data_IF_916745871534
#
_entry.id   IF_916745871534
#
_cell.length_a   1.000
_cell.length_b   1.000
_cell.length_c   1.000
_cell.angle_alpha   90.00
_cell.angle_beta   90.00
_cell.angle_gamma   90.00
#
_symmetry.space_group_name_H-M   'P 1'
#
loop_
_entity.id
_entity.type
_entity.pdbx_description
1 polymer ?
#
# COMPACT_ATOMS: atom_id res chain seq x y z
N UNK A 1 28.76 9.07 9.36
CA UNK A 1 27.79 8.32 10.02
C UNK A 1 26.64 8.16 8.54
N UNK A 2 26.20 6.75 7.96
CA UNK A 2 25.46 6.71 7.09
C UNK A 2 24.49 6.03 7.26
N UNK A 3 23.35 5.90 7.01
CA UNK A 3 21.79 5.04 6.59
C UNK A 3 21.77 4.75 5.98
N UNK A 4 21.38 3.34 5.29
CA UNK A 4 20.62 3.43 3.89
C UNK A 4 19.03 3.07 3.89
N UNK A 5 18.61 3.19 3.02
CA UNK A 5 17.14 2.72 2.61
C UNK A 5 17.63 1.91 2.18
N UNK A 6 16.34 1.02 2.36
CA UNK A 6 16.26 0.11 1.37
C UNK A 6 14.64 -0.14 0.98
N UNK A 7 14.13 -0.16 -0.11
CA UNK A 7 12.92 0.18 -0.57
C UNK A 7 11.90 -0.91 -0.62
N UNK A 8 10.85 -1.42 0.23
CA UNK A 8 9.62 -2.00 -0.53
C UNK A 8 8.64 -1.67 -1.34
N UNK A 9 8.63 -1.56 -2.35
CA UNK A 9 7.46 -1.16 -3.37
C UNK A 9 6.91 -1.81 -4.44
N UNK A 10 5.49 -1.69 -5.27
CA UNK A 10 4.88 -2.37 -6.12
C UNK A 10 4.31 -1.79 -6.53
N UNK A 11 3.54 -1.71 -7.75
CA UNK A 11 2.23 -1.13 -8.14
C UNK A 11 1.59 -1.91 -8.26
N UNK A 12 0.46 -1.39 -7.80
CA UNK A 12 -0.66 -1.98 -7.34
C UNK A 12 -2.30 -1.29 -7.97
N UNK A 13 -2.66 -2.63 -8.58
CA UNK A 13 -3.68 -2.01 -9.47
C UNK A 13 -4.92 -2.21 -9.40
N UNK A 14 -5.29 -1.39 -8.00
CA UNK A 14 -6.85 -1.50 -7.68
C UNK A 14 -7.77 -0.56 -9.02
N UNK A 15 -9.05 -1.75 -9.04
CA UNK A 15 -10.05 -1.02 -9.71
C UNK A 15 -10.91 0.35 -8.77
N UNK A 16 -10.96 1.59 -9.11
CA UNK A 16 -11.24 2.42 -8.67
C UNK A 16 -12.81 2.14 -7.91
N UNK A 17 -13.09 2.37 -6.40
CA UNK A 17 -14.55 2.15 -6.49
C UNK A 17 -15.38 3.29 -6.38
N UNK A 18 -17.03 3.57 -6.57
CA UNK A 18 -17.39 4.04 -6.12
C UNK A 18 -17.55 5.09 -5.25
N UNK A 19 -17.47 6.51 -5.45
CA UNK A 19 -18.25 7.49 -4.47
C UNK A 19 -19.25 7.88 -3.75
N UNK A 20 -20.01 7.86 -2.51
CA UNK A 20 -21.03 8.59 -2.39
C UNK A 20 -21.69 7.16 -1.14
N UNK A 21 -22.77 6.92 -1.30
CA UNK A 21 -23.38 6.15 -0.45
C UNK A 21 -23.01 4.48 -0.47
N UNK A 22 -21.69 4.17 -0.87
CA UNK A 22 -20.98 3.12 -0.90
C UNK A 22 -20.59 2.79 0.82
N UNK A 23 -20.64 1.40 0.97
CA UNK A 23 -20.19 0.97 2.48
C UNK A 23 -18.83 1.60 3.15
N UNK A 24 -18.56 1.83 4.14
CA UNK A 24 -17.18 2.23 4.40
C UNK A 24 -15.89 1.51 4.13
N UNK A 25 -15.91 0.01 4.32
CA UNK A 25 -15.14 -0.93 3.67
C UNK A 25 -15.52 -1.92 2.15
N UNK A 26 -15.04 -1.51 0.97
CA UNK A 26 -15.46 -1.58 -0.37
C UNK A 26 -14.47 -3.09 -0.34
N UNK A 27 -15.30 -3.64 -0.98
CA UNK A 27 -14.67 -4.78 -1.18
C UNK A 27 -13.42 -4.44 -2.46
N UNK A 28 -12.09 -5.65 -2.27
CA UNK A 28 -10.63 -5.17 -3.04
C UNK A 28 -11.12 -5.76 -4.26
N UNK A 29 -10.62 -5.20 -5.59
CA UNK A 29 -10.75 -5.46 -6.78
C UNK A 29 -9.81 -5.09 -7.38
N UNK A 30 -8.86 -6.15 -7.86
CA UNK A 30 -7.69 -6.15 -8.55
C UNK A 30 -7.73 -5.87 -10.26
N UNK A 31 -7.21 -5.00 -11.05
CA UNK A 31 -7.25 -5.53 -12.30
C UNK A 31 -6.59 -6.60 -12.57
N UNK A 32 -5.77 -7.19 -12.17
CA UNK A 32 -4.74 -8.33 -12.61
C UNK A 32 -4.38 -8.91 -11.01
N UNK A 33 -3.98 -10.36 -10.82
CA UNK A 33 -3.26 -11.08 -10.02
C UNK A 33 -1.70 -10.88 -9.89
N UNK A 34 -1.31 -9.82 -10.64
CA UNK A 34 0.71 -9.78 -10.80
C UNK A 34 0.99 -9.80 -9.33
N UNK A 35 0.41 -8.56 -9.10
CA UNK A 35 0.79 -9.11 -6.72
C UNK A 35 1.07 -10.17 -6.21
N UNK A 36 -0.22 -10.92 -6.37
CA UNK A 36 0.20 -11.77 -5.97
C UNK A 36 1.44 -13.00 -6.26
N UNK A 37 1.80 -12.99 -7.67
CA UNK A 37 2.83 -13.28 -8.29
C UNK A 37 4.18 -13.03 -7.01
N UNK A 38 4.07 -11.46 -6.86
CA UNK A 38 5.18 -10.94 -6.04
C UNK A 38 5.06 -11.26 -4.87
N UNK A 39 4.45 -11.33 -4.30
CA UNK A 39 4.05 -12.17 -2.52
C UNK A 39 4.28 -13.74 -2.53
N UNK A 40 4.42 -14.19 -3.45
CA UNK A 40 4.68 -15.88 -3.55
C UNK A 40 5.80 -16.36 -3.53
N UNK A 41 6.22 -17.47 -2.47
CA UNK A 41 8.06 -17.52 -2.19
C UNK A 41 9.03 -17.17 -2.90
N UNK A 42 8.10 -17.68 -4.56
CA UNK A 42 9.80 -16.94 -5.09
C UNK A 42 9.42 -15.34 -5.56
N UNK A 43 8.67 -15.11 -5.43
CA UNK A 43 8.31 -13.68 -6.25
C UNK A 43 9.45 -12.48 -5.59
N UNK A 44 9.42 -11.58 -6.52
CA UNK A 44 10.06 -10.35 -6.24
C UNK A 44 9.90 -9.83 -4.20
N UNK A 45 8.43 -9.50 -4.00
CA UNK A 45 8.88 -9.31 -2.99
C UNK A 45 9.13 -10.04 -1.70
N UNK A 46 8.79 -11.31 -1.72
CA UNK A 46 9.08 -12.15 -0.76
C UNK A 46 10.54 -12.47 -0.51
N UNK A 47 11.34 -12.44 -1.70
CA UNK A 47 12.87 -12.04 -1.83
C UNK A 47 13.43 -11.08 -1.40
N UNK A 48 12.63 -9.63 -1.84
CA UNK A 48 13.53 -8.54 -1.12
C UNK A 48 13.17 -8.65 0.60
N UNK A 49 12.33 -8.68 1.17
CA UNK A 49 11.81 -9.26 2.83
C UNK A 49 13.11 -10.03 3.15
N UNK A 50 12.77 -11.45 2.57
CA UNK A 50 13.63 -12.61 3.04
C UNK A 50 15.19 -11.97 3.40
N UNK A 51 15.30 -11.64 2.07
CA UNK A 51 17.29 -10.90 1.62
C UNK A 51 17.43 -9.61 3.11
N UNK A 52 16.56 -8.84 3.00
CA UNK A 52 16.60 -7.90 4.04
C UNK A 52 16.78 -8.53 5.57
N UNK A 53 15.91 -9.83 6.16
CA UNK A 53 15.86 -9.98 7.36
C UNK A 53 17.17 -11.04 7.35
N UNK A 54 17.82 -11.64 6.44
CA UNK A 54 18.93 -12.26 6.33
C UNK A 54 20.23 -11.00 6.64
N UNK A 55 20.02 -10.02 6.03
CA UNK A 55 21.20 -9.29 6.16
C UNK A 55 21.16 -8.52 7.12
N UNK A 56 20.08 -8.29 7.78
CA UNK A 56 20.15 -7.43 8.96
C UNK A 56 20.23 -8.42 9.94
N UNK A 57 20.44 -9.41 10.23
CA UNK A 57 20.83 -10.18 11.04
C UNK A 57 22.80 -9.74 11.59
N UNK A 58 22.88 -9.18 10.43
CA UNK A 58 24.35 -8.38 10.65
C UNK A 58 24.47 -7.15 11.39
N UNK A 59 24.55 -7.25 12.81
CA UNK A 59 24.31 -5.98 13.50
C UNK A 59 24.75 -4.72 12.55
N UNK A 60 25.95 -4.45 11.96
CA UNK A 60 26.08 -3.26 11.68
C UNK A 60 25.19 -2.98 10.49
N UNK A 61 24.59 -4.16 9.56
CA UNK A 61 24.32 -3.88 8.72
C UNK A 61 22.54 -3.32 9.29
N UNK A 62 21.82 -4.15 9.93
CA UNK A 62 20.31 -3.69 10.91
C UNK A 62 20.25 -2.66 11.65
N UNK A 63 21.66 -2.11 12.16
CA UNK A 63 21.56 -0.57 12.42
C UNK A 63 21.84 0.57 11.41
N UNK A 64 22.88 0.30 10.54
CA UNK A 64 22.97 1.36 9.68
C UNK A 64 21.73 1.25 8.23
N UNK A 65 20.65 0.55 8.15
CA UNK A 65 19.56 0.23 7.49
C UNK A 65 18.54 0.44 7.84
N UNK A 66 17.54 1.00 7.49
CA UNK A 66 15.99 1.45 7.86
C UNK A 66 15.31 0.93 5.66
N UNK A 67 13.96 0.17 6.21
CA UNK A 67 13.33 -0.20 5.67
C UNK A 67 12.42 0.71 4.73
N UNK A 68 12.38 1.21 3.81
CA UNK A 68 11.39 2.33 3.52
C UNK A 68 10.06 1.30 2.70
N UNK A 69 8.95 1.46 3.41
CA UNK A 69 7.86 0.86 3.37
C UNK A 69 6.76 1.76 2.08
N UNK A 70 6.40 1.06 1.23
CA UNK A 70 4.93 1.69 0.14
C UNK A 70 4.27 1.33 1.19
N UNK A 71 2.89 2.72 2.07
CA UNK A 71 1.82 2.31 2.40
C UNK A 71 0.58 2.03 1.42
N UNK A 72 0.50 2.23 0.37
CA UNK A 72 -0.56 1.84 -0.30
C UNK A 72 -0.05 0.88 -0.51
N UNK A 73 1.04 -0.27 -1.08
CA UNK A 73 1.29 -1.58 -0.75
C UNK A 73 0.98 -2.33 0.10
N UNK A 74 1.62 -1.51 1.69
CA UNK A 74 1.20 -2.43 2.75
C UNK A 74 -0.62 -2.20 3.07
N UNK A 75 -1.47 -1.63 2.66
CA UNK A 75 -3.29 -1.18 2.76
C UNK A 75 -3.54 -2.32 1.86
N UNK A 76 -2.77 -2.49 0.86
CA UNK A 76 -3.63 -3.35 -0.24
C UNK A 76 -3.13 -5.11 0.34
N UNK A 77 -1.57 -4.65 0.72
CA UNK A 77 -1.67 -6.71 1.38
C UNK A 77 -2.30 -7.01 2.07
N UNK A 78 -2.80 -5.95 3.26
CA UNK A 78 -3.41 -6.47 4.46
C UNK A 78 -4.70 -6.57 3.90
N UNK A 79 -5.36 -6.24 3.18
CA UNK A 79 -6.45 -6.06 2.65
C UNK A 79 -6.79 -7.57 1.96
N UNK A 80 -5.76 -7.87 1.12
CA UNK A 80 -5.93 -9.30 0.29
C UNK A 80 -5.43 -10.65 1.10
N UNK A 81 -4.97 -10.29 2.29
CA UNK A 81 -5.37 -11.59 3.19
C UNK A 81 -6.58 -11.91 3.58
N UNK A 82 -7.46 -11.14 3.39
CA UNK A 82 -9.01 -11.17 3.66
C UNK A 82 -9.49 -11.85 2.81
N UNK A 83 -9.39 -11.90 1.23
CA UNK A 83 -9.64 -12.52 0.53
C UNK A 83 -10.14 -11.26 -0.49
N UNK A 84 -9.76 -11.03 -1.82
CA UNK A 84 -9.65 -10.20 -2.86
C UNK A 84 -10.64 -10.93 -4.21
N UNK A 85 -10.69 -9.92 -5.34
CA UNK A 85 -11.73 -10.51 -6.38
C UNK A 85 -10.19 -9.99 -7.68
N UNK A 86 -10.63 -10.54 -8.70
CA UNK A 86 -10.13 -10.07 -9.98
C UNK A 86 -10.92 -9.72 -10.88
N UNK A 87 -11.00 -8.85 -11.67
CA UNK A 87 -11.64 -8.34 -12.95
C UNK A 87 -11.38 -7.18 -13.27
N UNK A 88 -11.87 -6.90 -14.73
CA UNK A 88 -11.56 -6.03 -15.61
C UNK A 88 -12.40 -5.20 -15.23
N UNK A 89 -13.42 -4.97 -14.65
CA UNK A 89 -14.54 -3.97 -14.35
C UNK A 89 -15.17 -4.12 -12.98
N UNK A 90 -15.19 -2.95 -12.14
CA UNK A 90 -15.47 -3.38 -10.79
C UNK A 90 -17.23 -3.20 -10.95
N UNK A 91 -17.74 -4.10 -9.76
CA UNK A 91 -18.70 -4.66 -9.73
C UNK A 91 -19.63 -3.15 -9.74
N UNK A 92 -20.83 -3.06 -9.78
CA UNK A 92 -21.29 -1.57 -9.15
C UNK A 92 -22.34 -2.18 -7.68
N UNK A 93 -21.20 -1.65 -6.51
CA UNK A 93 -21.83 -1.15 -4.95
C UNK A 93 -23.54 -1.50 -5.20
N UNK A 94 -24.38 -0.96 -5.88
CA UNK A 94 -25.47 -0.62 -5.66
C UNK A 94 -26.14 -1.56 -6.83
N UNK A 95 -26.61 -2.34 -6.62
CA UNK A 95 -27.40 -3.10 -8.20
C UNK A 95 -28.39 -2.47 -8.22
N UNK A 96 -28.91 -2.10 -9.58
CA UNK A 96 -29.88 -1.51 -10.35
C UNK A 96 -30.93 -2.53 -9.38
N UNK A 97 -32.32 -1.86 -9.14
CA UNK A 97 -33.39 -2.67 -8.57
C UNK A 97 -33.80 -3.52 -10.18
N UNK A 98 -33.41 -5.08 -9.83
CA UNK A 98 -34.13 -5.58 -10.69
C UNK A 98 -36.11 -5.91 -10.64
N UNK A 99 -36.38 -6.11 -11.69
CA UNK A 99 -37.87 -6.22 -11.64
C UNK A 99 -38.28 -7.31 -11.12
N UNK A 100 -38.75 -7.83 -10.76
CA UNK A 100 -39.02 -9.32 -9.46
C UNK A 100 -39.81 -10.03 -10.77
N UNK A 101 -39.77 -10.25 -11.95
CA UNK A 101 -39.36 -10.94 -13.28
C UNK A 101 -37.99 -11.51 -13.39
N UNK A 102 -37.42 -10.47 -13.47
CA UNK A 102 -35.66 -10.95 -13.35
C UNK A 102 -35.19 -11.21 -12.50
N UNK A 103 -35.53 -11.50 -11.47
CA UNK A 103 -35.11 -12.00 -10.06
C UNK A 103 -35.24 -13.76 -9.93
N UNK A 104 -36.40 -14.33 -10.57
CA UNK A 104 -36.41 -15.72 -10.79
C UNK A 104 -35.73 -16.69 -11.77
N UNK A 105 -34.21 -16.87 -11.29
CA UNK A 105 -33.86 -18.20 -12.32
C UNK A 105 -32.20 -17.16 -12.36
N UNK A 106 -31.47 -16.46 -11.87
CA UNK A 106 -30.51 -16.26 -12.28
C UNK A 106 -29.83 -15.92 -11.63
N UNK A 107 -28.70 -17.00 -10.47
CA UNK A 107 -27.73 -16.89 -9.99
C UNK A 107 -26.64 -15.66 -10.84
N UNK A 108 -26.46 -14.39 -9.97
CA UNK A 108 -25.77 -13.38 -10.10
C UNK A 108 -24.61 -14.23 -10.42
N UNK A 109 -23.73 -13.94 -11.30
CA UNK A 109 -22.46 -14.44 -12.00
C UNK A 109 -21.59 -13.79 -10.93
N UNK A 110 -20.75 -14.40 -10.25
CA UNK A 110 -19.94 -14.04 -9.36
C UNK A 110 -18.73 -12.49 -9.93
N UNK A 111 -19.17 -12.01 -9.42
CA UNK A 111 -18.12 -10.41 -9.15
C UNK A 111 -17.07 -10.56 -9.64
N UNK A 112 -16.08 -10.93 -10.76
CA UNK A 112 -14.88 -11.27 -10.79
C UNK A 112 -14.22 -12.92 -9.93
N UNK A 113 -12.74 -13.27 -10.63
CA UNK A 113 -12.35 -14.53 -10.19
C UNK A 113 -11.76 -14.27 -8.64
N UNK A 114 -12.25 -15.24 -8.01
CA UNK A 114 -11.37 -15.26 -6.39
C UNK A 114 -9.75 -14.96 -6.93
N UNK A 115 -9.21 -13.67 -6.03
CA UNK A 115 -7.80 -13.88 -5.99
C UNK A 115 -7.35 -15.35 -5.53
N UNK A 116 -5.72 -15.20 -5.99
CA UNK A 116 -5.06 -16.68 -5.70
C UNK A 116 -4.25 -15.97 -4.17
N UNK A 117 -3.77 -14.82 -4.01
CA UNK A 117 -2.79 -14.75 -3.37
C UNK A 117 -3.01 -14.29 -1.97
N UNK A 118 -4.03 -14.91 -1.15
CA UNK A 118 -4.74 -14.69 0.49
C UNK A 118 -3.55 -14.81 1.59
N UNK A 119 -3.29 -16.01 0.76
CA UNK A 119 -2.20 -16.50 1.90
C UNK A 119 -0.65 -16.47 1.61
N UNK A 120 -0.34 -15.90 0.68
CA UNK A 120 0.79 -15.34 0.90
C UNK A 120 0.98 -14.15 0.95
N UNK A 121 0.22 -13.03 0.44
CA UNK A 121 -0.11 -12.12 1.35
C UNK A 121 0.05 -11.76 3.16
N UNK A 122 -0.82 -12.71 3.38
CA UNK A 122 -0.57 -12.94 4.84
C UNK A 122 0.81 -13.11 5.15
N UNK A 123 1.41 -14.52 5.04
CA UNK A 123 2.76 -14.80 5.23
C UNK A 123 3.96 -13.73 5.56
N UNK A 124 3.56 -13.20 4.12
CA UNK A 124 4.81 -11.39 3.57
C UNK A 124 4.48 -10.79 4.60
N UNK A 125 3.37 -10.34 5.06
CA UNK A 125 2.78 -9.43 5.69
C UNK A 125 3.35 -9.59 7.41
N UNK A 126 2.86 -10.82 7.86
CA UNK A 126 4.14 -11.40 8.84
C UNK A 126 5.65 -11.06 8.85
N UNK A 127 6.39 -11.00 7.67
CA UNK A 127 7.41 -11.30 7.81
C UNK A 127 7.83 -9.13 7.96
N UNK A 128 7.19 -8.40 7.37
CA UNK A 128 7.08 -7.58 7.35
C UNK A 128 6.74 -6.65 8.64
N UNK A 129 5.61 -7.16 9.65
CA UNK A 129 5.72 -6.66 10.44
C UNK A 129 6.59 -7.34 11.87
N UNK A 130 6.84 -8.31 11.65
CA UNK A 130 8.56 -8.84 12.37
C UNK A 130 9.68 -7.64 12.23
N UNK A 131 10.05 -7.20 10.59
CA UNK A 131 10.51 -6.30 10.65
C UNK A 131 10.57 -4.46 11.16
N UNK A 132 8.96 -4.33 11.17
CA UNK A 132 8.69 -2.73 11.75
C UNK A 132 8.80 -3.29 13.40
N UNK A 133 8.57 -4.50 14.05
CA UNK A 133 9.33 -4.43 15.51
C UNK A 133 10.33 -4.06 15.82
N UNK A 134 11.15 -4.73 14.98
CA UNK A 134 12.35 -5.30 15.26
C UNK A 134 14.00 -4.02 14.57
N UNK A 135 12.96 -3.87 13.41
CA UNK A 135 13.85 -2.57 12.95
C UNK A 135 13.96 -1.03 12.42
N UNK A 136 14.36 -0.49 11.64
CA UNK A 136 13.72 0.84 11.38
C UNK A 136 13.41 0.74 10.17
N UNK A 137 12.16 1.44 10.16
CA UNK A 137 10.67 1.46 9.37
C UNK A 137 10.92 3.29 8.91
N UNK A 138 10.40 3.61 7.76
CA UNK A 138 10.61 5.09 7.09
C UNK A 138 9.40 4.57 6.22
N UNK A 139 8.85 5.60 6.19
CA UNK A 139 7.29 5.25 4.99
C UNK A 139 7.17 6.43 3.88
N UNK A 140 7.34 5.59 2.94
CA UNK A 140 7.22 6.60 1.54
C UNK A 140 5.87 7.30 1.55
N UNK A 141 5.71 8.18 0.61
CA UNK A 141 5.01 8.99 0.05
C UNK A 141 3.34 7.87 -0.01
N UNK A 142 2.30 8.39 0.30
CA UNK A 142 1.13 7.40 -0.14
C UNK A 142 1.10 7.33 -1.53
N UNK A 143 1.06 5.97 -1.98
CA UNK A 143 0.83 5.66 -3.63
C UNK A 143 1.97 6.02 -4.24
N UNK A 144 3.34 6.59 -3.80
CA UNK A 144 4.62 6.70 -4.55
C UNK A 144 4.69 8.43 -5.11
N UNK A 145 3.42 8.83 -4.14
CA UNK A 145 3.59 10.55 -5.13
C UNK A 145 4.77 11.02 -4.79
N UNK A 146 4.60 11.92 -6.17
CA UNK A 146 6.12 12.89 -6.73
C UNK A 146 5.47 13.64 -5.87
N UNK A 147 5.62 14.22 -4.88
CA UNK A 147 6.05 15.27 -3.97
C UNK A 147 5.99 16.63 -4.47
N UNK A 148 7.10 16.71 -5.71
CA UNK A 148 7.24 17.63 -6.68
C UNK A 148 6.19 18.22 -7.18
N UNK A 149 5.61 17.60 -7.93
CA UNK A 149 4.34 17.16 -8.66
C UNK A 149 3.42 18.32 -7.49
N UNK A 150 3.19 16.76 -6.73
CA UNK A 150 2.19 17.76 -5.59
C UNK A 150 2.43 19.22 -5.29
N UNK A 151 3.47 19.40 -4.71
CA UNK A 151 3.65 20.94 -4.36
C UNK A 151 3.29 21.43 -5.91
N UNK A 152 2.83 21.26 -6.67
CA UNK A 152 3.14 22.85 -8.05
C UNK A 152 1.59 22.47 -7.89
N UNK A 153 0.47 21.76 -7.50
CA UNK A 153 -0.57 22.14 -7.09
C UNK A 153 -1.35 23.02 -6.33
N UNK A 154 -0.25 23.45 -5.63
CA UNK A 154 -0.20 24.33 -4.41
C UNK A 154 -2.15 23.68 -3.43
N UNK A 155 -1.74 22.62 -3.56
CA UNK A 155 -3.42 21.99 -2.88
C UNK A 155 -2.48 21.33 -1.31
N UNK A 156 -2.57 21.87 -0.04
CA UNK A 156 -2.06 21.67 0.72
C UNK A 156 -2.98 20.40 1.54
N UNK A 157 -4.11 19.96 1.34
CA UNK A 157 -4.95 18.76 1.77
C UNK A 157 -4.23 17.95 0.85
N UNK A 158 -3.62 17.92 -0.44
CA UNK A 158 -3.24 16.92 -1.28
C UNK A 158 -1.86 16.83 -0.58
N UNK A 159 -1.30 17.65 -0.30
CA UNK A 159 0.35 17.52 0.47
C UNK A 159 0.17 16.84 1.83
N UNK A 160 -0.88 16.70 2.37
CA UNK A 160 -0.89 16.28 3.70
C UNK A 160 -1.29 15.24 3.21
N UNK A 161 -1.97 14.86 2.59
CA UNK A 161 -2.70 13.45 2.15
C UNK A 161 -1.55 12.30 1.77
N UNK A 162 -0.77 13.10 0.70
CA UNK A 162 0.65 12.38 0.41
C UNK A 162 1.42 12.17 1.37
N UNK A 163 1.38 12.64 2.50
CA UNK A 163 3.05 13.26 3.62
C UNK A 163 2.48 12.13 5.15
N UNK A 164 0.97 12.13 5.32
CA UNK A 164 0.61 11.72 6.30
C UNK A 164 -0.07 10.60 6.94
N UNK A 165 -0.48 10.32 5.09
CA UNK A 165 -1.36 8.93 5.21
C UNK A 165 -0.70 8.35 5.18
N UNK A 166 0.49 7.69 5.05
CA UNK A 166 1.57 6.75 4.87
C UNK A 166 1.58 6.36 6.55
N UNK A 167 2.33 7.22 7.25
CA UNK A 167 2.84 6.52 8.54
C UNK A 167 1.00 6.24 9.53
N UNK A 168 0.26 6.72 8.97
CA UNK A 168 -1.05 6.74 10.01
C UNK A 168 -1.62 5.13 9.62
N UNK A 169 -1.24 4.52 8.12
CA UNK A 169 -1.59 3.37 7.99
C UNK A 169 -0.47 2.37 8.50
N UNK A 170 0.60 2.51 8.58
CA UNK A 170 2.02 1.97 8.79
C UNK A 170 1.21 1.37 10.24
N UNK A 171 1.12 2.44 11.30
CA UNK A 171 0.65 2.44 12.73
C UNK A 171 -0.84 1.28 12.62
N UNK A 172 -1.89 1.70 11.60
CA UNK A 172 -2.58 1.20 12.05
C UNK A 172 -2.32 -1.00 11.48
N UNK A 173 -1.44 -1.20 10.24
CA UNK A 173 -1.27 -1.90 10.28
C UNK A 173 -0.11 -2.94 10.32
N UNK A 174 0.65 -2.46 10.85
CA UNK A 174 2.00 -3.04 11.55
C UNK A 174 2.69 -2.52 13.26
N UNK A 175 1.39 -1.82 13.37
CA UNK A 175 2.45 -1.05 14.57
C UNK A 175 2.44 -0.26 15.10
N UNK A 176 3.57 0.52 14.14
CA UNK A 176 4.51 1.43 13.90
C UNK A 176 3.90 2.90 12.71
N UNK A 177 4.26 3.75 13.17
CA UNK A 177 3.87 4.97 12.22
C UNK A 177 5.61 4.97 11.17
N UNK A 178 6.98 4.41 11.58
CA UNK A 178 7.94 4.24 11.56
C UNK A 178 8.61 5.60 12.12
N UNK A 179 9.53 5.96 11.62
CA UNK A 179 10.18 7.73 11.91
C UNK A 179 9.75 8.45 11.19
N UNK A 180 8.90 9.07 12.56
CA UNK A 180 8.32 10.74 12.32
C UNK A 180 9.66 11.29 11.33
N UNK A 181 8.53 13.15 11.08
CA UNK A 181 9.50 13.91 10.90
C UNK A 181 10.75 13.25 9.47
N UNK A 182 10.38 12.71 9.14
CA UNK A 182 10.87 12.25 7.95
C UNK A 182 10.64 12.07 6.80
N UNK A 183 10.72 13.02 5.39
CA UNK A 183 10.06 12.36 4.33
C UNK A 183 10.88 12.04 3.22
N UNK A 184 10.77 10.84 2.81
CA UNK A 184 11.90 10.44 1.29
C UNK A 184 11.18 10.92 0.26
N UNK A 185 11.46 11.84 -0.90
CA UNK A 185 11.29 11.87 -1.84
C UNK A 185 11.61 11.03 -3.14
N UNK A 186 10.55 10.48 -4.00
CA UNK A 186 10.72 9.56 -4.67
C UNK A 186 11.94 9.77 -5.75
N UNK A 187 12.01 11.30 -6.11
CA UNK A 187 13.10 11.81 -7.29
C UNK A 187 14.40 11.65 -7.03
N UNK A 188 14.75 11.65 -5.52
CA UNK A 188 16.00 12.01 -4.93
C UNK A 188 15.73 13.68 -4.27
N UNK A 189 15.23 14.02 -4.69
CA UNK A 189 15.68 16.15 -4.89
C UNK A 189 14.52 16.60 -4.17
N UNK A 190 14.45 17.96 -4.01
CA UNK A 190 13.39 18.54 -3.47
C UNK A 190 13.60 20.03 -3.97
N UNK A 191 11.98 20.68 -5.18
CA UNK A 191 12.15 21.66 -5.68
C UNK A 191 12.25 22.49 -4.96
N UNK A 192 12.58 24.19 -5.05
CA UNK A 192 12.34 24.98 -4.11
C UNK A 192 10.88 25.43 -3.34
N UNK A 193 9.78 25.45 -4.67
CA UNK A 193 8.60 25.26 -3.92
C UNK A 193 7.89 24.43 -3.08
N UNK A 194 8.75 22.81 -3.24
CA UNK A 194 8.08 21.83 -2.08
C UNK A 194 8.59 21.70 -0.58
N UNK A 195 10.42 22.23 -0.68
CA UNK A 195 10.58 22.60 0.93
C UNK A 195 9.21 23.25 2.07
N UNK A 196 8.91 24.04 1.40
CA UNK A 196 7.78 25.11 2.13
C UNK A 196 6.77 24.48 2.02
N UNK A 197 6.14 23.58 1.07
CA UNK A 197 4.81 23.31 0.95
C UNK A 197 4.50 22.11 2.24
N UNK A 198 6.26 21.45 2.32
CA UNK A 198 6.05 19.98 3.58
C UNK A 198 6.09 20.49 5.21
N UNK A 199 6.17 21.86 4.95
CA UNK A 199 6.47 22.60 6.42
C UNK A 199 4.27 23.55 6.33
N UNK A 200 3.43 22.25 6.94
CA UNK A 200 2.47 23.26 7.83
C UNK A 200 2.89 23.68 9.43
N UNK A 201 2.69 24.88 9.75
CA UNK A 201 3.21 25.43 10.43
C UNK A 201 0.85 25.05 11.24
N UNK A 202 1.11 24.36 12.63
CA UNK A 202 0.09 24.45 13.42
C UNK A 202 -0.60 26.02 13.69
#
# INVERSE_FOLDING_TARGET
>A
ELTALYPVTANVDILPGETGEAPETQPLVLANDSLAGQLAPEGRLSKLVDQYIEAAQTPEVGYATCVALDPALIDTVERMQHGYTVDDERPAVVEEPKRLRDSWGGEAAPDGEPGAGADDAKVWLDKVRHIAATGCVVSLPWANADLNAVARTGDKWLMREAVERGPFVLQRVLGTAGTLNTVVTGAGYVEDGTAPALGWAD
#
